data_IF_077210679610
#
_entry.id   IF_077210679610
#
_cell.length_a   1.000
_cell.length_b   1.000
_cell.length_c   1.000
_cell.angle_alpha   90.00
_cell.angle_beta   90.00
_cell.angle_gamma   90.00
#
_symmetry.space_group_name_H-M   'P 1'
#
loop_
_entity.id
_entity.type
_entity.pdbx_description
1 polymer ?
#
# COMPACT_ATOMS: atom_id res chain seq x y z
N UNK A 1 -6.18 15.22 -15.43
CA UNK A 1 -6.77 13.87 -14.99
C UNK A 1 -6.53 13.62 -13.86
N UNK A 2 -7.41 12.90 -13.10
CA UNK A 2 -7.49 12.63 -11.96
C UNK A 2 -7.10 11.06 -11.64
N UNK A 3 -6.06 10.94 -10.57
CA UNK A 3 -5.59 9.72 -10.28
C UNK A 3 -6.66 8.42 -9.80
N UNK A 4 -7.02 7.61 -10.18
CA UNK A 4 -8.19 6.64 -9.98
C UNK A 4 -7.03 5.15 -9.18
N UNK A 5 -6.18 5.15 -9.46
CA UNK A 5 -5.62 3.91 -8.55
C UNK A 5 -4.11 4.20 -7.98
N UNK A 6 -3.69 3.00 -7.61
CA UNK A 6 -2.57 3.68 -6.89
C UNK A 6 -2.37 1.81 -6.70
N UNK A 7 -1.29 1.49 -7.61
CA UNK A 7 -0.60 0.29 -6.89
C UNK A 7 0.63 0.14 -6.57
N UNK A 8 1.04 -0.80 -5.41
CA UNK A 8 2.36 -0.24 -4.68
C UNK A 8 2.84 -1.83 -4.46
N UNK A 9 3.81 -2.16 -5.03
CA UNK A 9 4.90 -3.14 -4.31
C UNK A 9 4.96 -2.95 -2.77
N UNK A 10 5.54 -3.59 -2.09
CA UNK A 10 5.55 -4.07 -0.62
C UNK A 10 7.52 -3.75 -0.31
N UNK A 11 8.30 -4.70 -0.99
CA UNK A 11 9.31 -4.43 -0.04
C UNK A 11 10.16 -3.94 -0.75
N UNK A 12 10.65 -2.80 0.05
CA UNK A 12 12.07 -1.54 -0.25
C UNK A 12 10.92 -0.60 -0.99
N UNK A 13 9.46 -1.05 -0.87
CA UNK A 13 8.43 0.52 -1.62
C UNK A 13 7.93 0.97 -0.72
N UNK A 14 6.64 0.01 -0.32
CA UNK A 14 5.58 0.06 0.94
C UNK A 14 6.19 -0.14 2.09
N UNK A 15 6.72 -0.95 2.19
CA UNK A 15 7.57 -1.41 3.75
C UNK A 15 8.75 -0.99 3.64
N UNK A 16 9.17 -0.34 5.14
CA UNK A 16 10.22 0.15 5.57
C UNK A 16 11.28 -1.11 5.57
N UNK A 17 12.71 -0.78 5.95
CA UNK A 17 13.98 -2.18 6.29
C UNK A 17 12.84 -2.96 7.96
N UNK A 18 12.30 -2.18 8.29
CA UNK A 18 11.77 -3.30 9.65
C UNK A 18 10.32 -3.87 8.97
N UNK A 19 10.39 -4.10 7.81
CA UNK A 19 8.96 -4.95 7.42
C UNK A 19 7.95 -4.11 8.25
N UNK A 20 7.77 -2.70 7.93
CA UNK A 20 6.30 -2.11 8.58
C UNK A 20 6.01 -1.27 7.61
N UNK A 21 4.79 -0.97 7.71
CA UNK A 21 3.96 0.74 6.79
C UNK A 21 4.29 1.82 7.83
N UNK A 22 5.00 2.57 7.80
CA UNK A 22 5.11 3.84 8.18
C UNK A 22 3.56 4.89 8.66
N UNK A 23 3.33 5.45 10.27
CA UNK A 23 2.44 6.00 10.49
C UNK A 23 1.57 6.85 9.00
N UNK A 24 2.58 7.71 8.71
CA UNK A 24 3.14 9.09 7.55
C UNK A 24 1.95 7.98 6.61
N UNK A 25 2.48 6.69 5.74
CA UNK A 25 2.14 6.13 5.04
C UNK A 25 0.50 5.22 5.26
N UNK A 26 0.48 5.30 6.04
CA UNK A 26 -0.87 4.42 6.24
C UNK A 26 -1.84 5.93 6.43
N UNK A 27 -1.48 6.68 7.13
CA UNK A 27 -2.38 7.48 6.52
C UNK A 27 -2.76 8.86 5.18
N UNK A 28 -1.65 8.77 4.29
CA UNK A 28 -2.00 8.60 3.52
C UNK A 28 -2.36 7.58 2.26
N UNK A 29 -2.43 6.57 2.48
CA UNK A 29 -3.31 5.89 1.97
C UNK A 29 -4.37 6.10 2.37
N UNK A 30 -5.43 6.13 3.49
CA UNK A 30 -6.37 5.97 3.98
C UNK A 30 -7.03 7.58 3.61
N UNK A 31 -6.56 8.69 3.25
CA UNK A 31 -6.76 9.65 2.33
C UNK A 31 -7.00 9.79 1.04
N UNK A 32 -6.42 8.72 0.03
CA UNK A 32 -6.73 8.50 -1.38
C UNK A 32 -7.69 7.32 -1.29
N UNK A 33 -7.86 6.63 -0.17
CA UNK A 33 -9.20 5.79 -0.37
C UNK A 33 -10.22 6.69 0.12
N UNK A 34 -10.27 7.24 0.74
CA UNK A 34 -11.73 8.16 1.29
C UNK A 34 -11.59 8.68 0.03
N UNK A 35 -10.97 9.61 -0.96
CA UNK A 35 -10.59 10.41 -1.82
C UNK A 35 -11.58 9.98 -3.09
N UNK A 36 -12.29 8.01 -2.60
CA UNK A 36 -12.45 7.41 -4.38
C UNK A 36 -11.43 6.97 -4.89
N UNK A 37 -9.93 6.78 -4.35
CA UNK A 37 -9.11 6.19 -5.21
C UNK A 37 -8.69 5.23 -4.87
N UNK A 38 -8.80 3.96 -5.68
CA UNK A 38 -8.72 2.17 -4.78
C UNK A 38 -6.84 2.13 -4.91
N UNK A 39 -6.40 1.85 -3.84
CA UNK A 39 -5.30 1.22 -3.49
C UNK A 39 -4.90 -0.25 -3.40
N UNK A 40 -3.93 -0.80 -3.89
CA UNK A 40 -4.03 -2.30 -4.08
C UNK A 40 -2.75 -2.76 -3.71
N UNK A 41 -1.96 -3.80 -3.54
CA UNK A 41 -0.89 -3.75 -3.44
C UNK A 41 -0.77 -4.91 -4.54
N UNK A 42 0.66 -4.55 -5.39
CA UNK A 42 1.37 -5.41 -6.20
C UNK A 42 2.70 -5.76 -6.15
N UNK A 43 2.85 -7.31 -5.23
CA UNK A 43 3.80 -7.62 -5.23
C UNK A 43 3.93 -8.91 -5.39
N UNK A 44 5.43 -9.78 -5.52
CA UNK A 44 5.79 -10.68 -5.49
C UNK A 44 6.19 -11.81 -4.75
N UNK A 45 5.25 -11.27 -3.12
CA UNK A 45 4.99 -12.26 -2.18
C UNK A 45 3.80 -13.31 -2.78
N UNK A 46 3.90 -13.96 -1.95
CA UNK A 46 2.83 -15.01 -1.87
C UNK A 46 1.75 -14.51 -1.44
N UNK A 47 0.13 -14.56 -1.81
CA UNK A 47 -0.92 -13.62 -1.06
C UNK A 47 -0.79 -13.65 0.67
N UNK A 48 -0.52 -15.29 0.86
CA UNK A 48 -0.84 -15.66 2.29
C UNK A 48 0.21 -14.46 3.45
N UNK A 49 1.69 -14.33 2.63
CA UNK A 49 2.51 -12.96 3.03
C UNK A 49 2.85 -11.68 3.03
N UNK A 50 1.23 -11.56 2.37
CA UNK A 50 1.48 -10.27 1.90
C UNK A 50 0.16 -9.59 2.40
N UNK A 51 -1.15 -10.83 2.61
CA UNK A 51 -2.36 -10.12 3.61
C UNK A 51 -2.33 -10.13 4.83
N UNK A 52 -1.47 -10.42 5.69
CA UNK A 52 -0.71 -10.02 7.03
C UNK A 52 -0.87 -8.08 7.17
N UNK A 53 -0.70 -7.34 5.68
CA UNK A 53 -0.34 -6.44 5.64
C UNK A 53 -1.72 -5.51 5.01
N UNK A 54 -2.73 -6.29 4.69
CA UNK A 54 -3.90 -5.48 3.80
C UNK A 54 -5.06 -5.44 4.83
#
# INVERSE_FOLDING_TARGET
>A
MAIKLIASDMDGTLLSSGIAISEKNKDAIRKAVDSGIVFLIATGRMYVSAQTYA
#
